data_IF_616552861602
#
_entry.id   IF_616552861602
#
_cell.length_a   1.000
_cell.length_b   1.000
_cell.length_c   1.000
_cell.angle_alpha   90.00
_cell.angle_beta   90.00
_cell.angle_gamma   90.00
#
_symmetry.space_group_name_H-M   'P 1'
#
loop_
_entity.id
_entity.type
_entity.pdbx_description
1 polymer ?
#
# COMPACT_ATOMS: atom_id res chain seq x y z
N UNK A 1 14.46 15.44 -24.24
CA UNK A 1 15.09 13.91 -24.51
C UNK A 1 15.38 13.37 -23.70
N UNK A 2 15.12 12.69 -22.65
CA UNK A 2 15.53 12.12 -21.21
C UNK A 2 14.15 11.03 -21.18
N UNK A 3 12.90 11.11 -21.26
CA UNK A 3 12.22 10.05 -21.02
C UNK A 3 12.31 8.49 -20.78
N UNK A 4 13.15 8.34 -21.89
CA UNK A 4 13.04 6.89 -22.67
C UNK A 4 13.93 5.95 -21.91
N UNK A 5 15.42 6.62 -21.06
CA UNK A 5 16.11 5.70 -20.66
C UNK A 5 15.71 5.47 -18.98
N UNK A 6 14.88 6.21 -18.48
CA UNK A 6 14.55 6.11 -17.35
C UNK A 6 13.08 4.96 -16.93
N UNK A 7 12.37 5.13 -17.85
CA UNK A 7 10.96 4.18 -17.98
C UNK A 7 11.34 2.57 -18.39
N UNK A 8 12.43 2.20 -18.81
CA UNK A 8 13.06 0.96 -19.00
C UNK A 8 13.81 0.65 -17.24
N UNK A 9 14.83 1.26 -17.04
CA UNK A 9 15.08 0.97 -15.90
C UNK A 9 14.26 0.70 -14.48
N UNK A 10 13.01 1.77 -14.23
CA UNK A 10 12.16 1.68 -13.52
C UNK A 10 11.06 0.71 -13.73
N UNK A 11 10.34 0.22 -15.00
CA UNK A 11 10.09 -1.21 -15.08
C UNK A 11 10.70 -2.27 -14.74
N UNK A 12 11.65 -2.48 -14.92
CA UNK A 12 12.62 -3.98 -14.44
C UNK A 12 13.13 -3.98 -12.88
N UNK A 13 13.09 -2.57 -12.44
CA UNK A 13 13.03 -2.67 -10.80
C UNK A 13 11.55 -3.21 -10.22
N UNK A 14 10.66 -2.30 -10.68
CA UNK A 14 9.49 -2.71 -10.64
C UNK A 14 9.14 -3.92 -10.80
N UNK A 15 9.42 -4.81 -11.65
CA UNK A 15 9.05 -6.68 -12.37
C UNK A 15 9.82 -6.92 -10.81
N UNK A 16 11.36 -6.52 -10.77
CA UNK A 16 11.67 -7.70 -9.56
C UNK A 16 11.17 -7.07 -8.24
N UNK A 17 10.86 -6.25 -8.23
CA UNK A 17 10.02 -5.93 -6.49
C UNK A 17 8.85 -6.53 -6.28
N UNK A 18 7.74 -6.52 -7.43
CA UNK A 18 6.88 -7.06 -7.08
C UNK A 18 7.00 -8.78 -7.22
N UNK A 19 8.00 -9.67 -8.05
CA UNK A 19 8.07 -10.96 -8.16
C UNK A 19 8.67 -11.03 -7.22
N UNK A 20 9.04 -10.37 -6.35
CA UNK A 20 10.27 -10.66 -4.75
C UNK A 20 9.15 -11.06 -4.03
N UNK A 21 7.84 -9.71 -3.69
CA UNK A 21 7.11 -9.27 -2.76
C UNK A 21 6.46 -10.84 -3.23
N UNK A 22 5.82 -11.24 -4.43
CA UNK A 22 5.04 -12.56 -4.46
C UNK A 22 5.85 -13.98 -3.95
N UNK A 23 6.95 -13.59 -4.31
CA UNK A 23 7.79 -14.84 -3.42
C UNK A 23 7.46 -14.83 -2.35
N UNK A 24 7.90 -13.43 -1.47
CA UNK A 24 7.96 -13.54 0.06
C UNK A 24 6.51 -14.00 0.75
N UNK A 25 5.62 -13.32 -0.27
CA UNK A 25 4.17 -13.78 0.21
C UNK A 25 3.94 -15.43 0.27
N UNK A 26 4.55 -16.08 -0.74
CA UNK A 26 4.37 -17.86 -0.85
C UNK A 26 5.60 -18.44 0.16
N UNK A 27 6.75 -17.98 0.21
CA UNK A 27 7.47 -18.50 1.30
C UNK A 27 7.43 -18.28 3.26
N UNK A 28 6.05 -17.39 3.20
CA UNK A 28 5.44 -16.64 4.33
C UNK A 28 4.19 -18.21 4.54
N UNK A 29 3.40 -18.46 3.66
CA UNK A 29 2.44 -18.97 3.69
C UNK A 29 2.35 -20.30 4.60
N UNK A 30 1.86 -20.52 5.54
CA UNK A 30 2.02 -21.34 6.44
C UNK A 30 3.09 -21.31 7.58
N UNK A 31 3.29 -19.79 7.38
CA UNK A 31 4.47 -19.51 8.93
C UNK A 31 3.81 -18.08 9.58
N UNK A 32 4.00 -18.22 10.88
CA UNK A 32 3.43 -17.11 11.86
C UNK A 32 5.05 -16.35 11.19
N UNK A 33 4.52 -15.00 10.46
CA UNK A 33 5.51 -13.88 10.42
C UNK A 33 5.04 -12.90 11.43
N UNK A 34 5.72 -11.87 11.68
CA UNK A 34 5.92 -10.72 12.54
C UNK A 34 5.29 -9.65 12.01
N UNK A 35 4.70 -8.97 12.29
CA UNK A 35 4.16 -7.28 11.41
C UNK A 35 5.15 -6.77 10.86
N UNK A 36 6.18 -6.91 11.04
CA UNK A 36 7.73 -6.12 10.47
C UNK A 36 7.68 -6.79 9.17
N UNK A 37 7.85 -8.14 8.91
CA UNK A 37 7.74 -8.60 7.80
C UNK A 37 6.46 -9.21 7.00
N UNK A 38 5.33 -9.33 7.43
CA UNK A 38 4.43 -8.92 6.92
C UNK A 38 4.32 -7.05 5.71
N UNK A 39 4.79 -6.32 6.52
CA UNK A 39 4.50 -4.53 6.10
C UNK A 39 5.54 -5.02 5.15
N UNK A 40 7.09 -5.55 5.34
CA UNK A 40 8.00 -5.69 4.11
C UNK A 40 7.78 -6.46 3.43
N UNK A 41 6.79 -7.22 2.78
CA UNK A 41 6.32 -7.96 2.00
C UNK A 41 4.96 -7.57 1.35
N UNK A 42 4.29 -6.59 1.91
CA UNK A 42 3.26 -5.73 1.01
C UNK A 42 4.34 -4.42 0.70
N UNK A 43 4.91 -4.00 1.15
CA UNK A 43 6.15 -2.83 0.62
C UNK A 43 6.27 -3.32 -0.72
N UNK A 44 7.23 -4.44 -0.96
CA UNK A 44 7.78 -4.71 -2.18
C UNK A 44 6.14 -5.59 -3.23
N UNK A 45 5.38 -6.20 -2.17
CA UNK A 45 4.06 -6.28 -3.39
C UNK A 45 3.19 -5.58 -4.13
N UNK A 46 2.83 -4.22 -3.54
CA UNK A 46 2.31 -3.15 -3.66
C UNK A 46 2.47 -1.83 -3.55
N UNK A 47 3.19 -1.81 -2.42
CA UNK A 47 3.82 -0.19 -2.06
C UNK A 47 4.83 0.09 -2.87
N UNK A 48 6.06 -0.68 -3.85
CA UNK A 48 6.54 -0.29 -4.64
C UNK A 48 6.09 0.01 -6.04
N UNK A 49 5.31 -0.73 -6.34
CA UNK A 49 4.21 0.22 -7.42
C UNK A 49 3.45 1.28 -7.37
N UNK A 50 2.69 1.80 -6.56
CA UNK A 50 2.17 2.90 -5.88
C UNK A 50 3.44 4.05 -5.38
N UNK A 51 4.33 3.49 -5.22
CA UNK A 51 5.40 4.75 -4.95
C UNK A 51 5.64 5.26 -6.30
N UNK A 52 6.32 4.15 -6.56
CA UNK A 52 6.47 4.46 -8.19
C UNK A 52 5.74 5.00 -9.05
N UNK A 53 4.41 5.14 -9.35
CA UNK A 53 3.20 6.00 -9.49
C UNK A 53 3.62 7.53 -9.05
N UNK A 54 3.66 7.45 -7.93
CA UNK A 54 3.67 9.11 -7.39
C UNK A 54 4.97 9.83 -7.44
N UNK A 55 5.83 9.22 -7.48
CA UNK A 55 7.36 9.60 -7.65
C UNK A 55 7.78 9.82 -9.39
N UNK A 56 7.44 9.13 -10.31
CA UNK A 56 7.49 9.30 -11.33
C UNK A 56 6.20 10.94 -12.01
N UNK A 57 5.26 10.80 -11.38
CA UNK A 57 4.07 11.70 -11.65
C UNK A 57 5.27 12.93 -10.87
N UNK A 58 5.90 12.80 -10.17
CA UNK A 58 6.41 14.27 -9.33
C UNK A 58 8.25 14.53 -10.34
N UNK A 59 8.61 13.38 -10.54
CA UNK A 59 9.57 13.89 -11.37
C UNK A 59 9.19 14.30 -12.70
N UNK A 60 8.55 13.84 -13.26
CA UNK A 60 7.52 13.98 -14.96
C UNK A 60 7.54 15.83 -14.55
N UNK A 61 7.16 15.65 -13.66
CA UNK A 61 6.07 17.65 -13.49
C UNK A 61 7.36 18.34 -13.16
N UNK A 62 8.66 17.85 -12.48
CA UNK A 62 10.17 18.59 -12.35
C UNK A 62 10.14 19.22 -10.57
N UNK A 63 9.10 17.94 -10.36
CA UNK A 63 9.26 18.67 -8.80
C UNK A 63 10.66 18.63 -7.90
N UNK A 64 10.67 19.66 -6.90
CA UNK A 64 11.91 19.15 -5.88
C UNK A 64 11.99 17.99 -4.82
N UNK A 65 13.15 17.67 -4.54
CA UNK A 65 13.56 16.61 -3.95
C UNK A 65 12.75 16.25 -2.62
N UNK A 66 12.17 17.71 -1.71
CA UNK A 66 11.08 17.51 -0.77
C UNK A 66 9.76 17.43 -1.08
N UNK A 67 9.34 17.60 -2.45
CA UNK A 67 7.98 17.24 -3.31
C UNK A 67 7.90 15.99 -3.49
N UNK A 68 9.26 15.13 -4.16
CA UNK A 68 9.61 13.61 -4.53
C UNK A 68 9.42 12.86 -3.12
N UNK A 69 10.14 13.73 -2.16
CA UNK A 69 10.24 12.68 -0.49
C UNK A 69 8.60 12.53 0.13
N UNK A 70 7.85 13.52 -0.07
CA UNK A 70 6.46 13.70 0.41
C UNK A 70 5.59 12.90 -0.13
N UNK A 71 5.85 12.79 -2.19
CA UNK A 71 4.65 11.84 -2.91
C UNK A 71 5.64 10.38 -2.03
N UNK A 72 6.97 9.93 -2.21
CA UNK A 72 6.81 8.43 -1.45
C UNK A 72 6.45 7.82 -0.19
N UNK A 73 6.29 9.06 0.82
CA UNK A 73 6.30 9.39 2.49
C UNK A 73 4.33 8.83 1.87
N UNK A 74 3.54 9.40 1.44
CA UNK A 74 2.11 9.42 0.91
C UNK A 74 1.98 8.07 0.50
N UNK A 75 2.86 7.71 -0.59
CA UNK A 75 2.62 6.46 -1.40
C UNK A 75 2.72 5.18 -0.30
N UNK A 76 3.58 5.30 0.62
CA UNK A 76 4.28 4.10 1.00
C UNK A 76 3.04 4.16 2.53
N UNK A 77 2.66 4.90 2.88
CA UNK A 77 1.11 5.41 3.78
C UNK A 77 0.11 4.73 3.38
N UNK A 78 -0.07 5.63 2.41
CA UNK A 78 -1.45 4.81 1.58
C UNK A 78 -1.12 2.72 1.02
N UNK A 79 -0.01 2.56 0.89
CA UNK A 79 0.24 1.05 0.68
C UNK A 79 0.15 0.21 1.31
N UNK A 80 0.46 0.60 2.45
CA UNK A 80 0.17 0.03 3.87
C UNK A 80 -1.30 -0.01 4.37
N UNK A 81 -1.85 1.10 4.52
CA UNK A 81 -3.13 1.30 4.90
C UNK A 81 -4.07 0.23 3.52
N UNK A 82 -3.68 0.36 2.74
CA UNK A 82 -4.70 -0.33 2.12
C UNK A 82 -4.42 -1.80 1.87
N UNK A 83 -3.03 -2.37 2.20
CA UNK A 83 -3.30 -3.80 2.94
C UNK A 83 -4.01 -4.23 4.08
N UNK A 84 -3.83 -3.49 4.92
CA UNK A 84 -4.52 -3.51 6.24
C UNK A 84 -5.90 -3.27 6.70
N UNK A 85 -6.95 -2.14 5.71
CA UNK A 85 -7.83 -2.60 4.87
C UNK A 85 -8.68 -3.75 4.13
N UNK A 86 -7.66 -4.27 3.49
CA UNK A 86 -8.19 -5.79 2.84
C UNK A 86 -7.90 -6.91 3.70
N UNK A 87 -7.44 -6.72 4.76
CA UNK A 87 -6.88 -7.95 5.69
C UNK A 87 -8.25 -7.45 6.54
N UNK A 88 -8.84 -6.49 6.86
CA UNK A 88 -10.06 -6.53 7.62
C UNK A 88 -11.30 -6.61 7.08
N UNK A 89 -10.96 -6.28 5.70
CA UNK A 89 -12.52 -7.15 4.76
C UNK A 89 -12.42 -8.09 4.90
N UNK A 90 -11.65 -8.99 4.82
CA UNK A 90 -11.43 -10.06 4.50
C UNK A 90 -12.17 -11.22 5.81
N UNK A 91 -11.91 -10.42 6.92
CA UNK A 91 -12.44 -10.62 7.88
C UNK A 91 -13.90 -10.22 8.38
N UNK A 92 -14.45 -9.14 7.79
CA UNK A 92 -15.80 -8.68 8.24
C UNK A 92 -16.91 -8.39 7.15
N UNK A 93 -16.55 -8.79 6.34
CA UNK A 93 -17.39 -8.36 4.60
C UNK A 93 -18.09 -9.54 4.61
N UNK A 94 -19.45 -9.62 3.98
CA UNK A 94 -20.00 -10.52 3.58
C UNK A 94 -19.42 -11.12 1.74
N UNK A 95 -19.94 -12.68 1.81
CA UNK A 95 -18.98 -13.25 0.49
C UNK A 95 -19.61 -12.35 -0.62
N UNK A 96 -20.77 -12.31 -0.59
CA UNK A 96 -21.77 -11.36 -2.04
C UNK A 96 -20.91 -10.01 -1.74
N UNK A 97 -20.22 -9.11 -1.19
CA UNK A 97 -19.71 -8.04 -1.24
C UNK A 97 -18.26 -8.48 -1.32
N UNK A 98 -17.75 -9.20 -1.28
CA UNK A 98 -16.39 -9.83 -1.42
C UNK A 98 -16.03 -10.16 -2.86
N UNK A 99 -16.79 -11.01 -3.47
CA UNK A 99 -16.60 -11.94 -4.46
C UNK A 99 -15.80 -12.42 -4.48
N UNK A 100 -15.22 -13.02 -3.16
CA UNK A 100 -14.42 -14.27 -2.68
C UNK A 100 -15.16 -14.89 -1.38
N UNK A 101 -14.61 -16.09 -0.85
CA UNK A 101 -14.81 -16.67 0.14
C UNK A 101 -14.74 -15.45 1.18
N UNK A 102 -15.32 -15.88 2.67
CA UNK A 102 -14.99 -15.18 3.50
C UNK A 102 -13.43 -15.49 4.34
N UNK A 103 -12.66 -14.79 5.00
CA UNK A 103 -11.57 -15.65 5.61
C UNK A 103 -10.47 -16.64 4.89
N UNK A 104 -10.53 -16.03 3.65
CA UNK A 104 -10.03 -17.14 2.42
C UNK A 104 -8.21 -16.75 3.25
N UNK A 105 -7.91 -16.06 3.70
CA UNK A 105 -6.32 -16.01 4.30
C UNK A 105 -6.10 -16.65 5.21
N UNK A 106 -7.01 -17.00 6.45
CA UNK A 106 -7.21 -17.77 7.77
C UNK A 106 -7.02 -19.09 7.17
N UNK A 107 -8.24 -19.14 6.33
CA UNK A 107 -7.99 -21.00 5.46
C UNK A 107 -6.57 -21.04 4.54
N UNK A 108 -5.95 -20.12 4.45
CA UNK A 108 -4.57 -20.30 3.61
C UNK A 108 -3.41 -20.18 4.63
N UNK A 109 -3.50 -20.20 6.16
CA UNK A 109 -2.51 -19.75 7.08
C UNK A 109 -1.71 -18.85 7.04
N UNK A 110 -2.37 -17.45 6.15
CA UNK A 110 -1.70 -16.28 6.22
C UNK A 110 -1.50 -15.43 7.56
N UNK A 111 -0.72 -15.04 8.15
CA UNK A 111 -0.15 -14.16 8.98
C UNK A 111 -0.86 -12.60 8.16
N UNK A 112 -1.79 -12.21 8.54
CA UNK A 112 -2.74 -10.88 8.51
C UNK A 112 -2.30 -9.84 9.66
N UNK A 113 -2.73 -8.27 9.16
CA UNK A 113 -2.38 -7.56 10.18
C UNK A 113 -3.56 -7.87 11.56
N UNK A 114 -4.96 -8.22 10.78
CA UNK A 114 -5.72 -8.42 11.33
C UNK A 114 -5.71 -9.84 12.70
N UNK A 115 -5.13 -10.96 12.35
CA UNK A 115 -4.36 -11.65 13.27
C UNK A 115 -3.42 -11.79 14.45
N UNK A 116 -2.68 -10.35 13.77
CA UNK A 116 -1.60 -10.36 14.55
C UNK A 116 -1.82 -8.91 15.50
N UNK A 117 -3.01 -8.07 15.25
CA UNK A 117 -2.94 -7.03 16.03
C UNK A 117 -4.26 -6.73 16.75
N UNK A 118 -5.26 -7.81 15.67
CA UNK A 118 -7.02 -7.64 16.35
C UNK A 118 -7.46 -6.26 15.35
N UNK A 119 -8.51 -6.59 14.91
CA UNK A 119 -9.56 -5.53 14.39
C UNK A 119 -9.11 -3.81 14.88
N UNK A 120 -9.38 -4.01 16.14
CA UNK A 120 -9.37 -2.21 16.36
C UNK A 120 -8.25 -1.69 16.37
N UNK A 121 -7.12 -2.39 17.09
CA UNK A 121 -6.19 -2.01 16.80
C UNK A 121 -5.40 -1.85 14.94
N UNK A 122 -5.94 -2.80 13.85
CA UNK A 122 -5.64 -2.69 12.20
C UNK A 122 -6.34 -1.70 11.97
N UNK A 123 -7.84 -1.24 12.52
CA UNK A 123 -8.53 -0.28 12.11
C UNK A 123 -7.75 1.10 12.45
N UNK A 124 -7.17 1.08 13.83
CA UNK A 124 -6.63 2.51 14.12
C UNK A 124 -5.34 2.90 13.05
N UNK A 125 -4.60 1.84 13.23
CA UNK A 125 -3.29 1.64 12.51
C UNK A 125 -3.33 2.30 10.68
N UNK A 126 -5.02 1.84 10.04
CA UNK A 126 -5.03 2.49 9.11
C UNK A 126 -5.53 3.87 8.79
N UNK A 127 -5.94 4.24 9.81
CA UNK A 127 -6.58 5.36 10.17
C UNK A 127 -5.42 6.44 10.33
N UNK A 128 -4.41 6.31 10.91
CA UNK A 128 -3.06 6.98 11.54
C UNK A 128 -2.54 6.84 10.58
N UNK A 129 -2.00 5.91 9.38
CA UNK A 129 -1.58 5.38 8.16
C UNK A 129 -2.11 6.90 7.18
N UNK A 130 -3.64 6.61 7.13
CA UNK A 130 -4.38 7.77 5.78
C UNK A 130 -4.38 9.14 6.03
N UNK A 131 -4.14 9.50 7.86
CA UNK A 131 -3.92 11.04 7.92
C UNK A 131 -2.56 11.00 7.41
N UNK A 132 -1.29 10.24 8.14
CA UNK A 132 -0.13 10.68 8.15
C UNK A 132 0.23 10.76 6.18
N UNK A 133 -0.30 9.92 5.33
CA UNK A 133 -0.14 10.49 4.08
C UNK A 133 -0.84 11.98 3.83
N UNK A 134 -2.30 12.11 4.12
CA UNK A 134 -2.71 13.20 3.68
C UNK A 134 -2.07 14.41 3.99
N UNK A 135 -1.38 14.47 5.37
CA UNK A 135 0.21 15.37 6.30
C UNK A 135 1.35 15.33 5.10
N UNK A 136 1.44 14.26 4.25
CA UNK A 136 2.47 14.32 3.52
C UNK A 136 2.21 15.33 2.37
N UNK A 137 0.77 15.12 1.89
CA UNK A 137 0.56 15.87 0.91
C UNK A 137 0.56 17.26 1.37
N UNK A 138 1.10 18.20 2.04
CA UNK A 138 0.91 19.15 2.69
C UNK A 138 2.07 20.25 2.15
N UNK A 139 3.65 19.42 1.50
CA UNK A 139 4.37 20.09 1.09
C UNK A 139 4.25 20.38 -0.49
N UNK A 140 3.16 20.03 -0.93
CA UNK A 140 2.41 20.90 -2.47
C UNK A 140 1.70 21.82 -2.46
N UNK A 141 2.38 23.16 -3.23
CA UNK A 141 1.78 24.56 -3.32
C UNK A 141 -0.14 24.13 -4.24
N UNK A 142 -0.15 23.12 -4.71
CA UNK A 142 -1.47 23.19 -5.91
C UNK A 142 -2.26 22.31 -4.86
N UNK A 143 -3.47 22.10 -5.42
CA UNK A 143 -4.62 21.12 -5.44
C UNK A 143 -4.44 20.08 -4.82
N UNK A 144 -4.34 19.60 -3.60
CA UNK A 144 -4.28 17.77 -3.53
C UNK A 144 -5.26 17.75 -3.37
N UNK A 145 -6.44 18.09 -3.55
CA UNK A 145 -7.98 17.58 -2.87
C UNK A 145 -8.10 16.09 -3.78
N UNK A 146 -8.30 16.17 -4.52
CA UNK A 146 -8.37 14.46 -4.88
C UNK A 146 -7.26 13.29 -4.36
N UNK A 147 -5.90 13.67 -3.98
CA UNK A 147 -5.43 12.61 -3.53
C UNK A 147 -5.63 12.83 -2.16
N UNK A 148 -6.08 13.80 -1.13
CA UNK A 148 -6.87 13.41 -0.18
C UNK A 148 -8.05 12.49 0.11
N UNK A 149 -8.91 12.77 -0.97
CA UNK A 149 -10.02 12.31 -1.24
C UNK A 149 -9.74 10.83 -0.90
N UNK A 150 -8.96 10.21 -2.03
CA UNK A 150 -8.21 8.97 -2.79
C UNK A 150 -8.27 8.08 -0.98
N UNK A 151 -6.94 8.90 -0.67
CA UNK A 151 -6.53 8.27 0.75
C UNK A 151 -7.85 7.91 1.62
N UNK A 152 -8.91 9.07 1.66
CA UNK A 152 -10.61 8.62 2.43
C UNK A 152 -10.77 7.39 2.15
N UNK A 153 -11.18 7.41 0.76
CA UNK A 153 -11.91 6.77 -0.23
C UNK A 153 -11.17 4.85 0.42
N UNK A 154 -10.10 5.06 0.04
CA UNK A 154 -9.40 3.75 0.25
C UNK A 154 -9.24 3.23 1.73
N UNK A 155 -9.45 4.11 2.85
CA UNK A 155 -9.76 3.61 4.26
C UNK A 155 -11.22 2.81 4.31
N UNK A 156 -12.10 3.53 3.87
CA UNK A 156 -13.43 3.60 4.17
C UNK A 156 -14.20 3.17 3.08
N UNK A 157 -13.44 1.71 1.78
CA UNK A 157 -13.87 0.97 1.03
C UNK A 157 -14.67 -0.04 2.10
N UNK A 158 -15.53 -0.84 0.94
CA UNK A 158 -16.26 -1.74 1.17
C UNK A 158 -15.73 -2.41 0.48
N UNK A 159 -15.41 -2.79 -1.08
CA UNK A 159 -14.75 -3.70 -1.79
C UNK A 159 -13.58 -3.45 -2.00
#
# INVERSE_FOLDING_TARGET
YGCGLFGGSVGVLLQKSKVGGQVLDLQNEGKKVGVSDLQKTDELKTGELIRAACVLGCVCAGADDKKIAAAEKYAHDIGIAFQIVDDILDVTSDEETLGKPIGSDEENQKSTYVSLLGIEKSRKTAEELTLNAQKALDAFDGDVSSLKDFAEKLKNRKN
#
